data_IF_532376269196
#
_entry.id   IF_532376269196
#
_cell.length_a   1.000
_cell.length_b   1.000
_cell.length_c   1.000
_cell.angle_alpha   90.00
_cell.angle_beta   90.00
_cell.angle_gamma   90.00
#
_symmetry.space_group_name_H-M   'P 1'
#
loop_
_entity.id
_entity.type
_entity.pdbx_description
1 polymer ?
#
# COMPACT_ATOMS: atom_id res chain seq x y z
N UNK A 1 -8.14 -5.55 -23.70
CA UNK A 1 -8.09 -5.37 -22.82
C UNK A 1 -7.82 -4.38 -22.00
N UNK A 2 -8.35 -4.63 -20.70
CA UNK A 2 -8.59 -3.30 -19.88
C UNK A 2 -8.53 -3.55 -18.54
N UNK A 3 -8.58 -2.26 -17.60
CA UNK A 3 -8.53 -2.90 -16.10
C UNK A 3 -9.28 -4.02 -15.68
N UNK A 4 -8.55 -5.13 -14.58
CA UNK A 4 -9.30 -6.16 -14.45
C UNK A 4 -9.23 -7.16 -15.58
N UNK A 5 -8.52 -6.94 -16.56
CA UNK A 5 -8.05 -8.31 -17.64
C UNK A 5 -7.18 -9.39 -16.57
N UNK A 6 -8.02 -10.63 -16.71
CA UNK A 6 -7.35 -11.79 -16.06
C UNK A 6 -6.27 -12.28 -16.90
N UNK A 7 -5.52 -12.15 -17.11
CA UNK A 7 -4.81 -13.10 -18.72
C UNK A 7 -3.49 -12.42 -18.01
N UNK A 8 -3.10 -12.59 -17.42
CA UNK A 8 -1.44 -11.49 -16.82
C UNK A 8 -0.80 -11.81 -17.63
N UNK A 9 -0.78 -12.55 -18.54
CA UNK A 9 0.07 -12.85 -19.24
C UNK A 9 0.23 -12.07 -20.89
N UNK A 10 -0.95 -11.93 -21.63
CA UNK A 10 -1.60 -10.93 -21.85
C UNK A 10 -1.00 -9.37 -21.54
N UNK A 11 -1.86 -9.23 -20.49
CA UNK A 11 -0.86 -8.17 -19.81
C UNK A 11 0.91 -8.01 -20.00
N UNK A 12 1.48 -8.60 -19.48
CA UNK A 12 2.74 -8.76 -19.45
C UNK A 12 3.68 -8.31 -20.72
N UNK A 13 2.87 -9.06 -21.87
CA UNK A 13 3.08 -8.52 -23.17
C UNK A 13 3.09 -7.34 -23.80
N UNK A 14 1.46 -6.57 -23.38
CA UNK A 14 1.00 -5.89 -23.56
C UNK A 14 2.29 -4.20 -22.65
N UNK A 15 2.59 -4.57 -21.69
CA UNK A 15 3.00 -3.91 -20.44
C UNK A 15 4.79 -3.90 -21.42
N UNK A 16 5.48 -4.68 -21.97
CA UNK A 16 6.80 -4.70 -22.62
C UNK A 16 6.51 -4.17 -23.70
N UNK A 17 5.97 -4.06 -24.83
CA UNK A 17 5.14 -3.70 -25.95
C UNK A 17 5.14 -2.01 -25.50
N UNK A 18 4.70 -1.67 -24.34
CA UNK A 18 4.31 0.07 -23.75
C UNK A 18 5.83 0.40 -23.52
N UNK A 19 6.73 -0.15 -22.88
CA UNK A 19 8.01 0.01 -22.39
C UNK A 19 9.10 0.52 -23.57
N UNK A 20 8.84 -0.49 -25.06
CA UNK A 20 9.31 -0.55 -25.94
C UNK A 20 9.29 0.92 -27.24
N UNK A 21 7.72 0.72 -26.97
CA UNK A 21 7.24 2.02 -27.72
C UNK A 21 7.63 3.80 -27.07
N UNK A 22 8.50 3.37 -25.73
CA UNK A 22 8.47 5.02 -24.98
C UNK A 22 7.17 5.03 -24.29
N UNK A 23 5.98 4.51 -24.09
CA UNK A 23 5.11 5.19 -23.74
C UNK A 23 5.03 5.17 -22.28
N UNK A 24 5.57 4.27 -21.69
CA UNK A 24 5.96 4.09 -19.85
C UNK A 24 7.64 3.64 -19.73
N UNK A 25 7.89 3.94 -18.85
CA UNK A 25 8.88 2.86 -18.03
C UNK A 25 8.66 1.93 -17.34
N UNK A 26 6.93 1.42 -16.82
CA UNK A 26 6.05 0.58 -16.13
C UNK A 26 6.98 0.39 -14.31
N UNK A 27 7.56 1.45 -14.39
CA UNK A 27 8.60 1.54 -12.89
C UNK A 27 8.10 0.81 -11.41
N UNK A 28 6.19 1.33 -11.72
CA UNK A 28 5.22 0.71 -10.40
C UNK A 28 4.67 -0.40 -10.98
N UNK A 29 5.07 -1.35 -11.94
CA UNK A 29 4.68 -2.21 -13.21
C UNK A 29 5.79 -3.39 -12.51
N UNK A 30 6.81 -2.96 -12.41
CA UNK A 30 8.06 -3.93 -12.22
C UNK A 30 7.99 -4.66 -10.66
N UNK A 31 7.99 -5.84 -11.20
CA UNK A 31 8.10 -7.08 -9.24
C UNK A 31 9.58 -6.61 -9.28
N UNK A 32 9.96 -7.26 -7.72
CA UNK A 32 11.33 -7.56 -7.79
C UNK A 32 12.01 -8.22 -8.49
N UNK A 33 11.71 -9.48 -8.51
CA UNK A 33 12.29 -10.34 -9.63
C UNK A 33 12.99 -9.87 -10.94
N UNK A 34 12.25 -8.69 -10.88
CA UNK A 34 12.81 -7.60 -12.79
C UNK A 34 11.66 -8.40 -13.51
N UNK A 35 10.98 -8.64 -13.48
CA UNK A 35 9.54 -8.90 -14.54
C UNK A 35 8.36 -8.00 -14.39
N UNK A 36 7.57 -8.34 -15.15
CA UNK A 36 5.92 -6.87 -15.16
C UNK A 36 5.24 -7.61 -14.52
N UNK A 37 4.70 -7.11 -13.89
CA UNK A 37 3.36 -7.58 -13.03
C UNK A 37 2.60 -8.23 -13.69
N UNK A 38 2.12 -8.06 -14.64
CA UNK A 38 0.79 -8.77 -15.38
C UNK A 38 -0.19 -7.65 -14.57
N UNK A 39 -0.47 -6.82 -14.35
CA UNK A 39 -1.72 -5.91 -13.62
C UNK A 39 -2.12 -5.20 -14.51
N UNK A 40 -3.28 -4.92 -14.99
CA UNK A 40 -3.79 -3.64 -16.11
C UNK A 40 -4.20 -3.09 -14.83
N UNK A 41 -3.52 -2.51 -14.32
CA UNK A 41 -3.16 -1.53 -13.55
C UNK A 41 -3.20 0.28 -14.12
N UNK A 42 -3.43 1.23 -12.94
CA UNK A 42 -3.44 2.19 -13.64
C UNK A 42 -1.92 2.93 -13.84
N UNK A 43 -1.19 2.47 -13.90
CA UNK A 43 0.46 2.73 -14.77
C UNK A 43 0.50 2.32 -16.01
N UNK A 44 -0.25 1.27 -16.21
CA UNK A 44 -0.61 0.07 -17.48
C UNK A 44 -2.10 0.88 -18.18
N UNK A 45 -3.16 1.67 -17.72
CA UNK A 45 -4.41 2.26 -18.24
C UNK A 45 -3.48 4.13 -19.06
N UNK A 46 -2.57 4.46 -18.07
CA UNK A 46 -1.93 5.77 -18.47
C UNK A 46 -0.62 5.42 -19.83
N UNK A 47 -0.28 4.92 -19.37
CA UNK A 47 0.78 3.84 -20.63
C UNK A 47 0.12 3.88 -22.28
N UNK A 48 -0.97 2.78 -21.88
CA UNK A 48 -2.05 2.79 -23.26
C UNK A 48 -2.53 4.19 -23.13
N UNK A 49 -3.41 4.91 -22.66
CA UNK A 49 -3.95 6.16 -23.13
C UNK A 49 -2.33 6.80 -24.05
N UNK A 50 -1.05 7.02 -23.42
CA UNK A 50 -0.60 8.01 -23.89
C UNK A 50 0.05 7.25 -25.30
N UNK A 51 0.48 6.08 -25.23
CA UNK A 51 0.54 5.29 -26.98
C UNK A 51 -0.39 5.62 -27.89
N UNK A 52 -1.67 5.75 -27.53
CA UNK A 52 -2.86 6.14 -28.44
C UNK A 52 -2.51 7.05 -28.70
N UNK A 53 -2.54 8.41 -27.89
CA UNK A 53 -2.08 9.63 -28.38
C UNK A 53 -0.95 9.80 -29.29
N UNK A 54 0.05 8.66 -29.02
CA UNK A 54 1.18 8.81 -29.80
C UNK A 54 1.16 7.97 -30.99
N UNK A 55 -0.19 7.25 -31.45
CA UNK A 55 -0.37 6.69 -32.56
C UNK A 55 -1.67 7.07 -33.42
N UNK A 56 -1.97 8.39 -32.70
CA UNK A 56 -2.66 9.57 -33.73
C UNK A 56 -4.37 8.35 -33.09
N UNK A 57 -4.53 7.44 -32.44
CA UNK A 57 -5.54 6.83 -31.61
C UNK A 57 -6.73 7.44 -30.87
N UNK A 58 -6.20 9.02 -30.89
CA UNK A 58 -7.09 9.43 -29.76
C UNK A 58 -7.97 9.95 -30.60
N UNK A 59 -9.15 10.68 -30.03
CA UNK A 59 -10.27 11.10 -30.66
C UNK A 59 -9.56 12.48 -30.70
N UNK A 60 -10.51 13.20 -32.03
CA UNK A 60 -9.85 14.67 -32.00
C UNK A 60 -9.48 15.37 -30.89
N UNK A 61 -8.18 15.73 -30.10
CA UNK A 61 -7.40 16.56 -29.58
C UNK A 61 -7.82 16.01 -28.07
N UNK A 62 -7.90 14.61 -27.84
CA UNK A 62 -8.29 13.96 -26.59
C UNK A 62 -7.09 13.14 -26.06
N UNK A 63 -7.16 12.79 -24.80
CA UNK A 63 -6.29 11.52 -24.20
C UNK A 63 -6.68 10.19 -24.90
N UNK A 64 -5.88 8.88 -25.23
CA UNK A 64 -6.30 7.81 -25.52
C UNK A 64 -7.35 7.09 -24.51
N UNK A 65 -7.83 6.40 -24.54
CA UNK A 65 -9.03 5.87 -23.76
C UNK A 65 -8.72 5.01 -22.77
N UNK A 66 -7.25 4.30 -22.90
CA UNK A 66 -6.52 3.28 -21.96
C UNK A 66 -6.82 1.52 -21.96
N UNK A 67 -7.33 1.45 -23.18
CA UNK A 67 -8.14 0.40 -23.43
C UNK A 67 -7.30 -0.13 -24.46
N UNK A 68 -6.76 -1.23 -24.42
CA UNK A 68 -6.14 -2.25 -25.59
C UNK A 68 -6.80 -2.91 -26.60
N UNK A 69 -7.46 -2.14 -27.23
CA UNK A 69 -8.27 -2.71 -28.33
C UNK A 69 -7.59 -3.09 -29.47
N UNK A 70 -8.29 -3.84 -30.32
CA UNK A 70 -7.67 -4.47 -31.69
C UNK A 70 -6.92 -3.46 -32.29
N UNK A 71 -7.30 -2.29 -32.81
CA UNK A 71 -6.31 -0.74 -33.58
C UNK A 71 -4.92 -0.64 -32.35
N UNK A 72 -5.28 -0.69 -30.84
CA UNK A 72 -3.98 -0.48 -30.08
C UNK A 72 -3.36 -2.02 -30.21
N UNK A 73 -3.72 -2.94 -30.43
CA UNK A 73 -2.53 -3.74 -30.45
C UNK A 73 -2.01 -3.77 -32.30
N UNK A 74 -2.62 -3.94 -32.62
CA UNK A 74 -2.37 -3.76 -34.28
C UNK A 74 -1.23 -2.81 -34.43
N UNK A 75 -0.89 -1.45 -33.44
CA UNK A 75 -0.46 -0.61 -33.75
C UNK A 75 0.89 -0.27 -33.22
N UNK A 76 0.70 -1.66 -31.88
CA UNK A 76 2.10 -2.06 -30.77
C UNK A 76 2.68 -2.89 -31.84
N UNK A 77 1.92 -4.09 -32.52
CA UNK A 77 2.05 -4.94 -33.46
C UNK A 77 3.31 -4.48 -34.42
N UNK A 78 3.02 -3.21 -35.09
CA UNK A 78 3.78 -2.49 -36.00
C UNK A 78 5.02 -1.79 -35.23
N UNK A 79 4.93 -1.43 -34.31
CA UNK A 79 5.88 -0.07 -33.61
C UNK A 79 6.70 -0.65 -32.67
N UNK A 80 6.48 -1.74 -31.73
CA UNK A 80 6.89 -2.53 -30.56
C UNK A 80 8.24 -3.41 -31.08
N UNK A 81 8.98 -3.29 -30.67
CA UNK A 81 10.19 -3.97 -31.12
C UNK A 81 10.07 -5.64 -30.44
N UNK A 82 9.89 -6.12 -32.07
CA UNK A 82 9.97 -7.52 -32.03
C UNK A 82 10.61 -8.83 -30.86
N UNK A 83 11.80 -8.11 -30.33
CA UNK A 83 12.49 -8.57 -29.23
C UNK A 83 11.96 -8.21 -28.07
N UNK A 84 11.92 -8.89 -26.59
CA UNK A 84 11.56 -8.01 -25.79
C UNK A 84 12.29 -6.94 -25.22
N UNK A 85 11.91 -5.91 -24.53
CA UNK A 85 12.79 -5.28 -24.08
C UNK A 85 13.29 -5.74 -22.83
N UNK A 86 14.31 -5.57 -22.26
CA UNK A 86 15.05 -5.66 -21.11
C UNK A 86 14.11 -4.96 -20.17
N UNK A 87 13.79 -4.86 -19.12
CA UNK A 87 13.49 -4.02 -18.46
C UNK A 87 14.61 -4.32 -16.99
N UNK A 88 15.12 -3.29 -17.40
CA UNK A 88 16.62 -2.81 -16.20
C UNK A 88 16.02 -2.75 -14.93
N UNK A 89 15.46 -3.22 -13.90
CA UNK A 89 15.83 -2.80 -12.57
C UNK A 89 17.43 -3.06 -12.51
N UNK A 90 18.22 -2.14 -11.84
CA UNK A 90 19.22 -2.43 -11.29
C UNK A 90 18.82 -3.03 -9.85
N UNK A 91 19.57 -4.27 -9.62
CA UNK A 91 19.18 -4.68 -9.00
C UNK A 91 19.63 -3.90 -7.36
N UNK A 92 18.06 -3.66 -6.72
CA UNK A 92 18.76 -2.75 -5.49
C UNK A 92 19.41 -3.68 -4.75
N UNK A 93 20.79 -3.23 -3.99
CA UNK A 93 21.77 -4.17 -3.31
C UNK A 93 20.78 -5.44 -2.49
N UNK A 94 20.82 -6.41 -2.41
CA UNK A 94 19.82 -7.15 -1.63
C UNK A 94 19.72 -6.70 -0.36
N UNK A 95 19.38 -5.82 0.04
CA UNK A 95 19.34 -5.51 1.75
C UNK A 95 18.61 -6.80 2.32
N UNK A 96 20.31 -7.54 3.00
CA UNK A 96 20.33 -8.41 4.28
C UNK A 96 19.24 -7.49 5.22
N UNK A 97 18.60 -8.58 5.16
CA UNK A 97 17.04 -7.92 6.42
C UNK A 97 17.82 -7.59 7.67
N UNK A 98 17.94 -6.14 7.70
CA UNK A 98 18.19 -5.88 8.24
C UNK A 98 17.58 -5.88 9.97
N UNK A 99 18.70 -6.29 10.71
CA UNK A 99 18.44 -6.71 12.24
C UNK A 99 17.75 -5.42 12.38
N UNK A 100 16.77 -5.28 13.85
CA UNK A 100 16.11 -4.46 14.50
C UNK A 100 16.97 -3.17 14.78
N UNK A 101 15.92 -2.07 14.21
CA UNK A 101 17.31 -0.75 14.05
C UNK A 101 17.96 -0.44 15.17
N UNK A 102 18.07 -1.23 16.27
CA UNK A 102 18.58 -0.58 17.22
C UNK A 102 20.71 -0.31 17.06
N UNK A 103 21.28 -1.40 16.12
CA UNK A 103 22.18 -1.60 15.25
C UNK A 103 22.57 -0.16 15.14
N UNK A 104 21.74 0.51 13.85
CA UNK A 104 22.34 1.79 13.19
C UNK A 104 22.29 3.30 13.73
N UNK A 105 21.48 3.40 14.49
CA UNK A 105 21.41 4.58 15.23
C UNK A 105 21.68 4.90 16.49
N UNK A 106 22.23 3.91 17.37
CA UNK A 106 22.47 3.63 18.69
C UNK A 106 21.08 4.11 19.48
N UNK A 107 21.36 4.01 21.06
CA UNK A 107 20.51 4.48 21.92
C UNK A 107 20.12 5.59 22.07
N UNK A 108 18.93 6.35 21.71
CA UNK A 108 18.66 8.26 22.16
C UNK A 108 17.13 8.53 21.46
N UNK A 109 16.27 8.58 20.53
CA UNK A 109 15.61 8.47 19.99
C UNK A 109 14.97 8.22 18.78
N UNK A 110 13.53 7.39 19.12
CA UNK A 110 12.63 6.94 18.16
C UNK A 110 12.19 8.31 17.42
N UNK A 111 12.52 8.07 15.58
CA UNK A 111 12.27 9.39 15.06
C UNK A 111 10.81 9.19 14.07
N UNK A 112 9.99 10.07 14.00
CA UNK A 112 8.71 10.13 13.34
C UNK A 112 9.23 9.10 11.94
N UNK A 113 8.55 8.64 11.34
CA UNK A 113 8.53 7.94 10.19
C UNK A 113 8.58 9.15 9.36
N UNK A 114 9.02 9.13 8.10
CA UNK A 114 8.37 9.54 7.16
C UNK A 114 8.20 9.30 6.07
N UNK A 115 6.78 9.51 5.42
CA UNK A 115 5.88 9.58 4.44
C UNK A 115 6.37 8.44 3.27
N UNK A 116 7.74 8.99 3.02
CA UNK A 116 8.45 8.29 1.80
C UNK A 116 9.30 6.75 2.47
N UNK A 117 9.47 7.18 3.61
CA UNK A 117 10.16 5.83 3.93
C UNK A 117 8.88 4.87 4.53
N UNK A 118 7.46 5.09 4.57
CA UNK A 118 6.54 3.99 4.80
C UNK A 118 5.98 3.55 3.71
N UNK A 119 6.05 4.72 2.52
CA UNK A 119 5.07 3.92 1.42
C UNK A 119 6.16 3.40 0.69
N UNK A 120 7.74 3.06 1.06
CA UNK A 120 8.37 2.33 0.12
C UNK A 120 8.34 1.13 0.76
N UNK A 121 8.43 1.12 2.41
CA UNK A 121 8.29 -0.50 2.86
C UNK A 121 6.70 -0.90 2.85
N UNK A 122 5.79 -0.24 2.41
CA UNK A 122 4.30 -0.31 2.12
C UNK A 122 4.16 -1.17 0.74
N UNK A 123 4.88 -0.38 -0.15
CA UNK A 123 4.81 -1.15 -1.89
C UNK A 123 5.81 -2.66 -1.73
N UNK A 124 6.55 -3.01 -1.15
CA UNK A 124 7.52 -4.22 -0.54
C UNK A 124 6.51 -5.19 -0.24
N UNK A 125 5.40 -5.23 0.46
CA UNK A 125 4.57 -6.29 0.84
C UNK A 125 3.89 -6.63 -0.71
N UNK A 126 3.93 -6.25 -1.83
CA UNK A 126 3.26 -6.78 -3.21
C UNK A 126 4.22 -8.32 -3.38
N UNK A 127 5.17 -8.00 -2.97
CA UNK A 127 6.10 -9.41 -3.22
C UNK A 127 5.31 -10.57 -2.04
N UNK A 128 4.69 -10.20 -1.44
CA UNK A 128 4.14 -11.15 -0.30
C UNK A 128 2.62 -11.29 -0.79
N UNK A 129 2.08 -10.58 -1.43
CA UNK A 129 0.85 -10.45 -1.78
C UNK A 129 -0.08 -9.29 -0.03
N UNK A 130 0.65 -9.06 0.04
CA UNK A 130 0.13 -8.02 1.49
C UNK A 130 -0.12 -8.85 2.82
N UNK A 131 0.49 -9.68 2.66
CA UNK A 131 0.99 -10.76 3.41
C UNK A 131 2.12 -11.19 4.22
N UNK A 132 2.80 -10.15 4.99
CA UNK A 132 4.39 -10.40 5.28
C UNK A 132 4.41 -11.66 6.67
N UNK A 133 3.60 -11.73 7.36
CA UNK A 133 3.48 -12.80 7.94
C UNK A 133 2.60 -14.16 7.42
N UNK A 134 3.48 -15.28 7.34
CA UNK A 134 3.10 -16.17 7.15
C UNK A 134 2.11 -17.41 7.85
N UNK A 135 1.96 -16.66 9.15
CA UNK A 135 0.73 -17.22 9.89
C UNK A 135 -0.38 -17.27 9.75
N UNK A 136 -1.25 -17.80 9.96
CA UNK A 136 -3.00 -17.61 9.71
C UNK A 136 -3.23 -16.58 10.81
N UNK A 137 -3.48 -15.49 10.43
CA UNK A 137 -3.72 -14.16 10.44
C UNK A 137 -4.53 -13.66 9.23
N UNK A 138 -5.98 -13.49 9.48
CA UNK A 138 -6.74 -12.93 8.64
C UNK A 138 -6.89 -11.48 7.89
N UNK A 139 -6.31 -10.72 9.44
CA UNK A 139 -6.01 -9.14 8.95
C UNK A 139 -4.78 -8.95 9.30
N UNK A 140 -3.49 -8.56 8.69
CA UNK A 140 -2.21 -7.92 8.61
C UNK A 140 -1.85 -6.68 8.63
N UNK A 141 -2.90 -5.92 8.83
CA UNK A 141 -3.16 -3.95 8.89
C UNK A 141 -1.63 -3.78 10.05
N UNK A 142 -1.84 -4.45 11.47
CA UNK A 142 -0.86 -4.30 12.16
C UNK A 142 0.53 -4.88 12.01
N UNK A 143 0.36 -6.24 11.16
CA UNK A 143 1.81 -6.50 11.27
C UNK A 143 2.37 -5.21 10.02
N UNK A 144 1.85 -5.18 8.67
CA UNK A 144 2.34 -4.41 8.16
C UNK A 144 2.76 -2.94 8.25
N UNK A 145 2.11 -2.59 9.24
CA UNK A 145 2.61 -0.91 9.90
C UNK A 145 3.62 -1.63 10.55
N UNK A 146 3.80 -2.66 11.63
CA UNK A 146 4.65 -3.34 12.18
C UNK A 146 6.29 -3.26 11.67
N UNK A 147 6.04 -4.27 10.84
CA UNK A 147 6.71 -4.39 9.43
C UNK A 147 7.49 -3.20 8.87
N UNK A 148 7.14 -2.19 8.36
CA UNK A 148 7.09 -1.07 7.82
C UNK A 148 8.03 0.00 8.95
N UNK A 149 7.42 -0.02 10.19
CA UNK A 149 8.23 0.95 10.99
C UNK A 149 9.81 0.49 11.48
N UNK A 150 9.84 -1.13 11.54
CA UNK A 150 10.99 -2.02 11.91
C UNK A 150 11.79 -1.56 10.70
N UNK A 151 11.41 -1.40 9.68
CA UNK A 151 12.60 -0.97 8.43
C UNK A 151 12.81 0.13 8.03
N UNK A 152 12.00 1.19 8.49
CA UNK A 152 11.99 2.71 8.13
C UNK A 152 12.92 3.25 8.76
N UNK A 153 14.05 2.64 9.39
CA UNK A 153 15.43 3.08 9.72
C UNK A 153 15.25 4.49 10.61
N UNK A 154 14.23 4.51 11.71
CA UNK A 154 13.83 5.55 12.25
C UNK A 154 14.10 5.22 13.88
N UNK A 155 15.16 4.29 13.77
CA UNK A 155 15.14 3.41 15.61
C UNK A 155 14.13 2.87 16.19
N UNK A 156 12.87 2.56 16.07
CA UNK A 156 12.08 1.97 16.23
C UNK A 156 12.09 0.53 16.10
N UNK A 157 11.62 -0.21 17.91
CA UNK A 157 11.54 -1.30 18.10
C UNK A 157 11.09 -1.54 18.94
N UNK A 158 10.34 -2.91 19.31
CA UNK A 158 9.52 -2.92 20.33
C UNK A 158 9.57 -3.48 21.37
N UNK A 159 10.03 -2.52 22.71
CA UNK A 159 10.07 -2.89 23.93
C UNK A 159 8.31 -3.89 24.56
N UNK A 160 9.25 -5.67 24.13
CA UNK A 160 8.25 -6.75 24.37
C UNK A 160 8.05 -6.50 26.05
N UNK A 161 8.40 -5.75 26.73
CA UNK A 161 7.69 -5.89 27.90
C UNK A 161 6.44 -4.73 28.08
N UNK A 162 6.49 -3.88 27.38
CA UNK A 162 5.46 -2.77 27.18
C UNK A 162 4.11 -3.19 25.96
N UNK A 163 4.65 -4.10 25.33
CA UNK A 163 3.65 -4.93 24.42
C UNK A 163 3.89 -6.10 24.42
N UNK A 164 2.88 -6.84 24.77
CA UNK A 164 2.69 -8.67 24.47
C UNK A 164 2.35 -9.04 23.11
N UNK A 165 2.81 -10.08 23.09
CA UNK A 165 2.05 -11.36 22.04
C UNK A 165 3.13 -10.22 20.71
N UNK A 166 4.26 -9.81 21.06
CA UNK A 166 4.95 -9.69 19.46
C UNK A 166 5.78 -10.73 18.92
N UNK A 167 5.79 -10.65 17.92
CA UNK A 167 6.20 -12.33 17.03
C UNK A 167 7.55 -11.59 17.01
N UNK A 168 8.96 -12.19 17.49
CA UNK A 168 10.32 -12.01 17.08
C UNK A 168 10.39 -12.03 16.38
N UNK A 169 11.73 -11.30 15.34
CA UNK A 169 12.08 -11.52 14.21
C UNK A 169 12.82 -12.39 13.60
N UNK A 170 12.97 -13.22 14.50
CA UNK A 170 13.77 -14.39 14.40
C UNK A 170 13.03 -15.71 13.95
N UNK A 171 11.42 -15.13 14.16
CA UNK A 171 10.54 -16.33 14.27
C UNK A 171 10.25 -16.94 12.68
N UNK A 172 10.77 -17.98 12.23
CA UNK A 172 10.34 -18.57 11.09
C UNK A 172 9.28 -18.97 10.97
N UNK A 173 8.12 -19.84 11.79
CA UNK A 173 6.79 -19.52 11.33
C UNK A 173 6.61 -18.30 10.64
N UNK A 174 7.05 -16.54 10.90
CA UNK A 174 6.44 -15.62 10.50
C UNK A 174 6.96 -15.47 8.85
N UNK A 175 8.24 -15.31 9.07
CA UNK A 175 9.37 -14.77 7.83
C UNK A 175 8.94 -13.82 7.16
N UNK A 176 9.14 -12.80 8.43
CA UNK A 176 8.73 -11.35 8.12
C UNK A 176 10.19 -10.67 8.04
N UNK A 177 11.70 -11.86 8.78
CA UNK A 177 12.56 -11.03 8.99
C UNK A 177 12.78 -9.75 10.01
N UNK A 178 11.43 -9.38 10.49
CA UNK A 178 11.43 -8.02 11.84
C UNK A 178 10.36 -8.29 12.41
N UNK A 179 10.58 -7.77 13.84
CA UNK A 179 9.59 -7.77 15.27
C UNK A 179 8.34 -7.08 14.56
N UNK A 180 7.06 -8.12 15.10
CA UNK A 180 6.00 -7.53 14.82
C UNK A 180 4.67 -8.05 15.29
N UNK A 181 3.84 -7.00 15.82
CA UNK A 181 2.40 -7.12 16.44
C UNK A 181 1.25 -7.43 15.65
N UNK A 182 0.24 -8.06 15.65
CA UNK A 182 -0.79 -8.63 14.78
C UNK A 182 -2.34 -8.02 15.07
N UNK A 183 -1.89 -7.51 16.09
CA UNK A 183 -3.46 -6.47 16.39
C UNK A 183 -3.51 -5.12 16.40
N UNK A 184 -4.36 -4.39 15.76
CA UNK A 184 -4.02 -3.12 15.70
C UNK A 184 -4.96 -2.52 16.59
N UNK A 185 -5.67 -2.81 17.51
CA UNK A 185 -5.51 -1.75 19.01
C UNK A 185 -4.41 -2.02 19.71
N UNK A 186 -3.54 -2.98 20.35
CA UNK A 186 -2.23 -3.26 20.70
C UNK A 186 -1.76 -2.22 20.37
N UNK A 187 -1.21 -2.49 19.16
CA UNK A 187 -0.18 -1.68 18.21
C UNK A 187 -0.39 -0.09 18.55
N UNK A 188 -1.81 0.73 18.60
CA UNK A 188 -1.62 1.53 18.51
C UNK A 188 -1.67 2.56 20.14
N UNK A 189 -2.11 1.88 21.02
CA UNK A 189 -1.97 1.75 22.29
C UNK A 189 -0.19 1.66 22.44
N UNK A 190 0.63 0.97 21.74
CA UNK A 190 1.84 0.95 22.20
C UNK A 190 2.42 2.21 21.22
N UNK A 191 1.83 3.07 20.23
CA UNK A 191 2.81 3.59 19.35
C UNK A 191 2.10 5.02 19.97
N UNK A 192 1.06 5.35 20.69
CA UNK A 192 0.39 6.57 21.50
C UNK A 192 1.52 6.95 22.55
N UNK A 193 2.09 5.51 23.07
CA UNK A 193 2.95 5.74 24.15
C UNK A 193 4.57 6.19 23.52
N UNK A 194 4.76 6.03 22.70
CA UNK A 194 5.74 6.59 22.07
C UNK A 194 5.67 8.39 20.73
N UNK A 195 4.61 8.42 20.31
CA UNK A 195 4.34 9.80 19.27
C UNK A 195 2.56 9.97 20.69
N UNK A 196 2.38 11.72 19.79
CA UNK A 196 1.34 12.09 19.79
C UNK A 196 0.27 12.17 18.79
N UNK A 197 -0.40 11.08 18.76
CA UNK A 197 -1.75 10.95 17.85
C UNK A 197 -3.11 11.90 18.21
N UNK A 198 -3.59 12.59 16.98
CA UNK A 198 -4.20 13.41 17.53
C UNK A 198 -5.38 12.49 17.42
N UNK A 199 -6.39 12.71 18.61
CA UNK A 199 -7.78 11.86 18.38
C UNK A 199 -9.04 12.61 17.91
N UNK A 200 -9.94 11.73 17.03
CA UNK A 200 -10.78 12.49 16.73
C UNK A 200 -11.70 11.56 17.08
N UNK A 201 -13.05 12.09 17.22
CA UNK A 201 -14.66 11.55 17.33
C UNK A 201 -15.55 11.95 16.60
N UNK A 202 -16.38 10.69 16.55
CA UNK A 202 -18.00 10.77 16.37
C UNK A 202 -18.74 11.24 17.00
N UNK A 203 -18.92 10.99 18.62
CA UNK A 203 -19.79 11.17 19.86
C UNK A 203 -19.44 12.19 20.75
N UNK A 204 -20.05 13.15 21.43
CA UNK A 204 -19.72 13.86 22.60
C UNK A 204 -19.61 15.38 22.11
N UNK A 205 -19.20 16.32 22.74
CA UNK A 205 -19.31 18.31 22.82
C UNK A 205 -18.34 18.18 21.26
N UNK A 206 -17.41 17.78 21.58
CA UNK A 206 -16.28 17.86 20.40
C UNK A 206 -16.60 17.19 18.63
N UNK A 207 -17.78 16.14 18.40
CA UNK A 207 -17.83 15.23 17.79
C UNK A 207 -18.02 16.55 16.15
N UNK A 208 -16.76 15.53 15.16
CA UNK A 208 -16.60 15.30 13.93
C UNK A 208 -17.63 14.31 13.14
N UNK A 209 -18.33 15.25 11.75
CA UNK A 209 -18.63 14.20 10.82
C UNK A 209 -17.96 13.20 10.10
N UNK A 210 -17.59 12.05 9.79
CA UNK A 210 -16.66 11.41 8.90
C UNK A 210 -16.46 12.08 7.61
N UNK A 211 -16.88 12.98 7.19
CA UNK A 211 -16.29 13.92 5.77
C UNK A 211 -15.40 15.46 6.94
N UNK A 212 -16.27 15.68 8.08
CA UNK A 212 -15.23 16.62 8.38
C UNK A 212 -13.94 15.86 9.29
N UNK A 213 -13.98 15.22 9.46
CA UNK A 213 -12.56 14.14 9.72
C UNK A 213 -12.09 14.10 8.96
N UNK A 214 -12.03 13.36 7.39
CA UNK A 214 -11.59 13.38 6.10
C UNK A 214 -10.95 14.65 5.62
N UNK A 215 -11.84 15.77 5.83
CA UNK A 215 -10.93 16.53 5.05
C UNK A 215 -9.89 17.36 5.93
N UNK A 216 -9.96 17.08 7.68
CA UNK A 216 -8.94 17.28 8.27
C UNK A 216 -7.37 17.27 7.70
N UNK A 217 -7.23 15.32 7.64
CA UNK A 217 -6.26 15.14 7.37
C UNK A 217 -5.85 14.64 5.99
N UNK A 218 -7.01 15.49 5.05
CA UNK A 218 -6.55 15.02 3.35
C UNK A 218 -5.29 15.93 3.07
N UNK A 219 -4.31 15.82 2.18
CA UNK A 219 -3.10 16.05 1.67
C UNK A 219 -2.22 16.05 2.92
N UNK A 220 -2.34 15.34 3.95
CA UNK A 220 -1.21 15.21 5.10
C UNK A 220 -1.20 13.50 5.43
N UNK A 221 -0.23 13.40 4.87
CA UNK A 221 0.33 11.99 5.20
C UNK A 221 0.43 11.65 6.43
N UNK A 222 0.15 10.24 6.97
CA UNK A 222 0.34 10.12 8.58
C UNK A 222 0.08 8.56 8.53
N UNK A 223 0.39 8.54 9.80
CA UNK A 223 -0.37 6.65 10.67
C UNK A 223 -1.68 7.24 10.72
N UNK A 224 -2.58 6.47 10.65
CA UNK A 224 -3.82 6.88 10.65
C UNK A 224 -4.45 4.91 11.44
N UNK A 225 -5.79 5.22 12.63
CA UNK A 225 -5.73 4.21 13.51
C UNK A 225 -7.82 3.95 13.14
N UNK A 226 -8.26 3.35 12.94
CA UNK A 226 -10.20 3.16 13.02
C UNK A 226 -10.44 1.94 13.72
N UNK A 227 -10.92 2.78 14.86
CA UNK A 227 -11.90 1.95 16.10
C UNK A 227 -12.86 1.05 15.61
N UNK A 228 -12.93 -0.28 15.48
CA UNK A 228 -14.30 -0.83 14.98
C UNK A 228 -15.08 -0.49 13.80
N UNK A 229 -13.66 -0.50 12.79
CA UNK A 229 -14.43 0.27 11.65
C UNK A 229 -14.71 -0.44 10.55
N UNK A 230 -15.07 -2.17 10.84
CA UNK A 230 -15.30 -3.58 10.22
C UNK A 230 -16.08 -4.16 10.98
N UNK A 231 -16.71 -4.89 10.27
CA UNK A 231 -17.83 -6.33 11.08
C UNK A 231 -16.79 -7.22 10.87
N UNK A 232 -16.49 -8.29 11.93
CA UNK A 232 -16.04 -9.77 11.61
C UNK A 232 -17.36 -10.49 11.39
N UNK A 233 -16.98 -12.11 10.97
CA UNK A 233 -17.85 -13.25 10.62
C UNK A 233 -18.74 -13.87 12.04
N UNK A 234 -18.15 -13.28 13.04
CA UNK A 234 -18.79 -13.89 14.14
C UNK A 234 -19.59 -11.97 14.91
N UNK A 235 -19.35 -11.52 13.90
CA UNK A 235 -20.66 -10.06 14.78
C UNK A 235 -19.66 -9.45 15.71
N UNK A 236 -18.50 -9.74 15.62
CA UNK A 236 -17.74 -8.26 16.41
C UNK A 236 -17.16 -7.69 15.62
N UNK A 237 -16.58 -6.29 16.09
CA UNK A 237 -16.17 -5.26 15.33
C UNK A 237 -14.55 -5.57 15.67
N UNK A 238 -13.57 -4.67 14.20
CA UNK A 238 -12.64 -4.86 14.34
C UNK A 238 -11.91 -3.68 13.80
N UNK A 239 -10.56 -3.91 14.56
CA UNK A 239 -9.49 -2.07 14.11
C UNK A 239 -9.02 -2.08 13.01
N UNK A 240 -8.79 -1.37 12.64
CA UNK A 240 -7.80 -1.22 11.25
C UNK A 240 -6.55 0.23 11.91
N UNK A 241 -5.31 -0.43 11.30
CA UNK A 241 -4.01 0.68 11.09
C UNK A 241 -4.05 0.80 10.01
N UNK A 242 -2.93 1.86 9.32
CA UNK A 242 -2.67 1.90 8.73
C UNK A 242 -1.68 3.18 7.75
N UNK A 243 -1.01 3.43 6.74
CA UNK A 243 -0.35 4.17 6.78
C UNK A 243 -1.39 4.66 5.60
N UNK A 244 -2.02 6.02 5.33
CA UNK A 244 -2.65 7.26 5.06
C UNK A 244 -1.42 8.25 4.28
N UNK A 245 -1.73 8.66 2.65
CA UNK A 245 -1.14 8.99 1.68
C UNK A 245 -1.40 10.41 1.93
N UNK A 246 -2.10 10.85 2.51
CA UNK A 246 -3.23 11.96 2.94
C UNK A 246 -4.24 11.96 1.59
N UNK A 247 -4.90 10.95 0.86
CA UNK A 247 -5.63 11.25 -0.11
C UNK A 247 -6.40 9.52 0.42
N UNK A 248 -5.57 8.61 0.70
CA UNK A 248 -6.00 6.93 0.94
C UNK A 248 -5.33 6.25 1.70
N UNK A 249 -5.99 5.42 2.46
CA UNK A 249 -4.77 3.99 3.00
C UNK A 249 -4.58 3.72 2.22
N UNK A 250 -3.10 2.64 2.71
CA UNK A 250 -2.44 1.75 1.73
C UNK A 250 -3.04 0.54 1.42
N UNK A 251 -4.22 0.00 2.31
CA UNK A 251 -5.20 -0.75 2.05
C UNK A 251 -6.03 -0.82 0.78
N UNK A 252 -6.54 0.20 0.52
CA UNK A 252 -6.83 0.47 -0.42
C UNK A 252 -6.60 0.56 -1.51
N UNK A 253 -5.14 1.76 -1.32
CA UNK A 253 -4.30 1.94 -2.66
C UNK A 253 -3.38 0.79 -3.49
N UNK A 254 -3.49 -0.47 -2.59
CA UNK A 254 -2.56 -1.50 -3.51
C UNK A 254 -3.71 -2.79 -3.31
N UNK A 255 -4.83 -2.80 -2.84
CA UNK A 255 -5.80 -3.84 -3.02
C UNK A 255 -5.57 -5.31 -1.61
N UNK A 256 -4.97 -4.58 -0.39
CA UNK A 256 -4.68 -5.83 0.43
C UNK A 256 -5.85 -5.67 1.49
N UNK A 257 -6.63 -5.42 1.32
CA UNK A 257 -7.81 -5.74 1.89
C UNK A 257 -8.46 -6.97 2.38
N UNK A 258 -8.52 -7.44 3.39
CA UNK A 258 -9.21 -8.34 4.18
C UNK A 258 -10.87 -8.72 4.26
N UNK A 259 -11.05 -9.89 4.78
CA UNK A 259 -12.50 -9.72 4.81
C UNK A 259 -13.06 -8.77 5.98
N UNK A 260 -14.19 -8.55 4.98
CA UNK A 260 -14.63 -7.50 6.20
C UNK A 260 -14.93 -6.10 5.74
N UNK A 261 -13.37 -5.62 5.24
CA UNK A 261 -12.82 -4.37 5.21
C UNK A 261 -13.56 -3.67 4.04
N UNK A 262 -14.37 -4.24 2.88
CA UNK A 262 -15.07 -3.81 2.11
C UNK A 262 -16.06 -4.33 1.34
N UNK A 263 -17.54 -4.01 1.68
CA UNK A 263 -18.17 -4.35 0.54
C UNK A 263 -18.49 -4.57 -0.67
N UNK A 264 -19.21 -5.41 -1.42
CA UNK A 264 -19.17 -5.63 -2.70
C UNK A 264 -19.96 -4.12 -3.69
N UNK A 265 -19.11 -3.84 -4.30
CA UNK A 265 -19.98 -2.51 -5.16
C UNK A 265 -18.79 -1.20 -4.62
N UNK A 266 -18.19 -1.43 -3.35
CA UNK A 266 -17.48 -0.30 -2.38
C UNK A 266 -15.81 -0.17 -3.90
N UNK A 267 -15.94 1.52 -4.01
CA UNK A 267 -15.01 1.47 -4.75
C UNK A 267 -13.33 1.77 -4.36
N UNK A 268 -12.37 2.18 -5.73
CA UNK A 268 -10.62 2.00 -4.06
C UNK A 268 -10.91 3.32 -3.76
N UNK A 269 -12.43 4.11 -2.79
CA UNK A 269 -12.04 5.03 -1.68
C UNK A 269 -11.92 4.72 -0.40
N UNK A 270 -10.94 5.47 0.63
CA UNK A 270 -11.17 5.06 2.17
C UNK A 270 -12.19 5.84 2.61
N UNK A 271 -13.25 7.01 1.66
CA UNK A 271 -14.29 7.48 2.81
C UNK A 271 -15.02 6.82 3.62
N UNK A 272 -15.03 5.05 3.42
CA UNK A 272 -15.53 4.20 3.68
C UNK A 272 -15.03 3.80 5.37
N UNK A 273 -13.58 4.04 5.88
CA UNK A 273 -13.50 3.79 6.79
C UNK A 273 -13.95 4.59 7.74
N UNK A 274 -14.03 6.22 7.63
CA UNK A 274 -14.75 7.43 8.40
C UNK A 274 -16.18 7.32 8.48
N UNK A 275 -16.91 7.04 7.79
CA UNK A 275 -18.11 6.41 7.93
C UNK A 275 -18.23 5.16 8.57
N UNK A 276 -17.48 4.61 8.37
CA UNK A 276 -17.39 2.95 9.54
C UNK A 276 -17.32 2.82 10.96
N UNK A 277 -16.32 4.01 11.18
CA UNK A 277 -15.74 4.48 12.83
C UNK A 277 -17.46 4.64 13.25
N UNK A 278 -17.64 4.16 14.10
CA UNK A 278 -18.72 4.36 15.53
C UNK A 278 -18.45 5.75 15.99
N UNK A 279 -16.79 5.50 16.69
CA UNK A 279 -17.06 6.51 18.01
C UNK A 279 -15.15 7.33 17.86
N UNK A 280 -14.44 7.34 17.34
CA UNK A 280 -13.50 7.65 16.96
C UNK A 280 -11.95 6.99 15.90
N UNK A 281 -11.08 8.10 15.80
CA UNK A 281 -10.26 7.01 15.04
C UNK A 281 -8.69 8.12 15.76
N UNK A 282 -7.65 7.89 15.46
CA UNK A 282 -6.37 8.57 15.84
C UNK A 282 -5.33 8.50 14.37
N UNK A 283 -4.38 9.77 14.97
CA UNK A 283 -4.22 9.79 13.72
C UNK A 283 -2.61 10.88 14.13
N UNK A 284 -1.91 10.12 13.48
CA UNK A 284 -0.24 11.03 13.41
C UNK A 284 0.37 11.45 11.96
N UNK A 285 -0.09 12.31 12.19
CA UNK A 285 0.95 13.11 10.86
C UNK A 285 2.48 13.50 10.86
N UNK A 286 3.05 12.77 9.76
CA UNK A 286 4.09 12.64 9.80
C UNK A 286 4.62 13.59 8.14
N UNK A 287 6.15 13.85 8.38
CA UNK A 287 6.65 14.64 7.05
C UNK A 287 6.52 13.82 6.00
N UNK A 288 6.58 14.62 4.87
CA UNK A 288 6.78 13.85 3.79
C UNK A 288 8.13 13.09 3.67
#
# INVERSE_FOLDING_TARGET
MRRGERDADAVRILQNALIGVGAATMRRSIRPDGTLDGDYGGETVSAVARFQAMAGQAEDGGTGDGIAGRLTWLALDERAPHEPVPVSVTPTPVVTPRAETAETLGPGAIQIPTATALLREYRRFRDVQGLPCGQDITNQCAVRMSVALMRADIGFYFDRTRIRYTHSASNRRCGTGAAHNASASRLIEYLRGIWTFERFRKTGGNAMTAEQIERTISGRPGIIYFEDCFRRNDGSAGDHIDFWDGSRVMNDRLNYNGPGERDAGDGPSSSRWFRNIPRQLWFLAIPE
#
